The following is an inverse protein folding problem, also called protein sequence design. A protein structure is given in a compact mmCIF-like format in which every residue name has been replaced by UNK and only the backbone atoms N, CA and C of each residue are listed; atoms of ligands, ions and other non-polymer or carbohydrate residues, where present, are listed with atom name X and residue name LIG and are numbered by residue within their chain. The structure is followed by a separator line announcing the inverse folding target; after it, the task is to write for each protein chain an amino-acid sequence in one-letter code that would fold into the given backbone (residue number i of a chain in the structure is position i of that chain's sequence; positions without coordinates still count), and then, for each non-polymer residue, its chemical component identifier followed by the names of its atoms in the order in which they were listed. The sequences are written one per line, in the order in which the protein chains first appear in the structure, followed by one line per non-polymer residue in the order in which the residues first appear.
data_IF_307029832494
#
_entry.id   IF_307029832494
#
_cell.length_a   1.000
_cell.length_b   1.000
_cell.length_c   1.000
_cell.angle_alpha   90.00
_cell.angle_beta   90.00
_cell.angle_gamma   90.00
#
_symmetry.space_group_name_H-M   'P 1'
#
loop_
_entity.id
_entity.type
_entity.pdbx_description
1 polymer ?
#
# COMPACT_ATOMS: atom_id res chain seq x y z
N UNK A 1 5.40 51.83 -22.10
CA UNK A 1 6.18 51.01 -20.95
C UNK A 1 5.47 50.88 -19.72
N UNK A 2 4.28 50.44 -19.65
CA UNK A 2 3.34 50.48 -18.69
C UNK A 2 1.97 49.45 -18.81
N UNK A 3 2.35 48.53 -19.88
CA UNK A 3 1.25 47.06 -19.63
C UNK A 3 1.92 46.02 -18.94
N UNK A 4 3.22 46.51 -18.50
CA UNK A 4 3.74 44.73 -18.42
C UNK A 4 4.14 44.73 -16.32
N UNK A 5 4.01 45.97 -16.10
CA UNK A 5 3.67 46.17 -14.69
C UNK A 5 2.07 45.39 -13.69
N UNK A 6 1.25 45.46 -14.65
CA UNK A 6 -0.21 45.17 -14.40
C UNK A 6 -0.41 43.72 -14.27
N UNK A 7 0.27 43.11 -15.07
CA UNK A 7 0.45 41.66 -15.48
C UNK A 7 0.97 40.58 -13.90
N UNK A 8 1.94 41.77 -13.94
CA UNK A 8 2.82 41.28 -12.65
C UNK A 8 1.85 41.04 -10.89
N UNK A 9 0.93 42.54 -10.73
CA UNK A 9 0.48 42.24 -9.42
C UNK A 9 -0.86 41.34 -9.38
N UNK A 10 -1.33 41.15 -10.33
CA UNK A 10 -2.62 39.85 -11.08
C UNK A 10 -2.21 38.84 -10.43
N UNK A 11 -0.97 38.54 -10.45
CA UNK A 11 -0.15 37.26 -10.31
C UNK A 11 -0.32 36.66 -8.99
N UNK A 12 0.05 37.58 -7.92
CA UNK A 12 -0.25 37.33 -6.86
C UNK A 12 -1.21 37.22 -6.03
N UNK A 13 -2.32 37.51 -6.30
CA UNK A 13 -3.61 37.30 -5.64
C UNK A 13 -3.99 35.87 -5.38
N UNK A 14 -3.09 34.90 -6.47
CA UNK A 14 -3.89 33.94 -6.53
C UNK A 14 -3.40 32.86 -5.88
N UNK A 15 -2.22 33.01 -4.85
CA UNK A 15 -1.57 32.33 -3.76
C UNK A 15 -2.39 32.71 -2.63
N UNK A 16 -3.22 31.49 -2.64
CA UNK A 16 -4.14 31.11 -1.24
C UNK A 16 -2.94 31.18 -0.07
N UNK A 17 -3.08 31.38 0.70
CA UNK A 17 -2.22 31.06 2.29
C UNK A 17 -3.16 30.55 2.85
N UNK A 18 -1.97 28.76 2.54
CA UNK A 18 -2.47 27.91 3.45
C UNK A 18 -1.95 28.17 4.82
N UNK A 19 -2.67 28.57 5.76
CA UNK A 19 -2.77 28.85 6.84
C UNK A 19 -3.21 27.10 7.21
N UNK A 20 -1.70 26.82 8.53
CA UNK A 20 -1.75 25.55 8.44
C UNK A 20 -3.66 25.38 9.87
N UNK A 21 -3.96 24.75 9.66
CA UNK A 21 -4.75 24.61 10.69
C UNK A 21 -4.78 25.06 11.95
N UNK A 22 -5.61 25.86 12.99
CA UNK A 22 -5.51 26.29 14.13
C UNK A 22 -5.39 24.72 14.99
N UNK A 23 -4.30 24.39 15.59
CA UNK A 23 -4.36 23.25 16.45
C UNK A 23 -5.75 23.27 17.33
N UNK A 24 -6.15 21.98 16.98
CA UNK A 24 -7.92 21.61 17.89
C UNK A 24 -7.42 21.43 19.02
N UNK A 25 -7.69 21.66 20.63
CA UNK A 25 -7.19 21.59 21.68
C UNK A 25 -8.70 19.91 21.71
N UNK A 26 -8.02 18.82 21.63
CA UNK A 26 -8.99 18.00 21.80
C UNK A 26 -8.81 16.38 20.75
N UNK A 27 -8.18 16.72 19.61
CA UNK A 27 -7.93 15.88 18.39
C UNK A 27 -6.68 15.35 18.67
N UNK A 28 -5.92 15.98 19.31
CA UNK A 28 -4.54 15.76 19.07
C UNK A 28 -4.17 14.57 20.58
N UNK A 29 -5.22 14.75 21.61
CA UNK A 29 -4.97 13.58 22.38
C UNK A 29 -5.70 12.29 22.35
N UNK A 30 -6.68 12.22 21.71
CA UNK A 30 -7.92 10.88 20.99
C UNK A 30 -6.42 10.61 20.11
N UNK A 31 -5.99 11.10 19.08
CA UNK A 31 -5.43 10.39 18.75
C UNK A 31 -3.84 10.27 18.09
N UNK A 32 -3.01 10.66 19.91
CA UNK A 32 -2.54 10.56 20.19
C UNK A 32 -2.40 9.11 20.54
N UNK A 33 -3.26 8.85 21.45
CA UNK A 33 -3.23 7.91 22.60
C UNK A 33 -4.20 6.72 21.05
N UNK A 34 -4.67 6.83 20.16
CA UNK A 34 -4.47 6.07 19.57
C UNK A 34 -3.66 5.76 18.59
N UNK A 35 -2.93 6.30 18.08
CA UNK A 35 -1.30 6.30 17.79
C UNK A 35 -0.64 5.33 18.91
N UNK A 36 -0.63 5.92 19.85
CA UNK A 36 -0.02 5.21 21.08
C UNK A 36 -0.31 3.71 21.07
N UNK A 37 -1.62 3.31 21.27
CA UNK A 37 -1.97 2.36 21.55
C UNK A 37 -1.77 1.75 19.90
N UNK A 38 -1.74 2.14 18.98
CA UNK A 38 -1.59 1.06 17.51
C UNK A 38 0.07 0.59 17.54
N UNK A 39 0.88 1.76 18.01
CA UNK A 39 2.28 1.23 17.90
C UNK A 39 2.76 0.22 19.06
N UNK A 40 1.87 0.35 20.41
CA UNK A 40 2.05 -0.67 21.29
C UNK A 40 1.45 -1.71 21.21
N UNK A 41 0.56 -1.73 20.18
CA UNK A 41 -0.13 -3.47 19.63
C UNK A 41 1.30 -3.74 18.79
N UNK A 42 1.65 -2.95 17.67
CA UNK A 42 2.52 -3.46 17.02
C UNK A 42 3.81 -4.23 17.36
N UNK A 43 4.27 -2.83 18.31
CA UNK A 43 5.66 -3.56 19.20
C UNK A 43 5.02 -4.92 19.78
N UNK A 44 3.83 -5.19 20.81
CA UNK A 44 3.42 -6.50 20.88
C UNK A 44 3.66 -7.62 20.26
N UNK A 45 3.48 -7.62 18.99
CA UNK A 45 3.32 -8.59 17.79
C UNK A 45 4.23 -8.46 16.95
N UNK A 46 5.62 -7.41 17.31
CA UNK A 46 6.80 -7.64 16.85
C UNK A 46 8.06 -8.60 18.00
N UNK A 47 6.98 -8.27 19.41
CA UNK A 47 8.04 -8.75 20.09
C UNK A 47 7.45 -10.39 20.45
N UNK A 48 6.45 -10.79 20.22
CA UNK A 48 6.34 -12.15 20.44
C UNK A 48 6.60 -12.72 18.68
N UNK A 49 7.05 -11.95 17.88
CA UNK A 49 7.46 -12.97 16.28
C UNK A 49 8.28 -13.77 17.06
N UNK A 50 8.06 -14.82 16.43
CA UNK A 50 9.18 -16.26 16.89
C UNK A 50 11.00 -15.83 16.03
N UNK A 51 11.63 -16.79 16.17
CA UNK A 51 12.98 -16.67 16.13
C UNK A 51 12.70 -16.96 14.30
N UNK A 52 11.34 -17.87 14.13
CA UNK A 52 11.46 -18.11 12.66
C UNK A 52 11.20 -16.82 11.74
N UNK A 53 10.11 -16.03 12.37
CA UNK A 53 9.41 -15.03 11.79
C UNK A 53 10.64 -14.22 11.35
N UNK A 54 11.51 -13.99 12.67
CA UNK A 54 12.14 -12.70 12.81
C UNK A 54 13.51 -12.96 11.37
N UNK A 55 13.47 -14.17 11.14
CA UNK A 55 14.79 -14.77 10.58
C UNK A 55 14.25 -14.57 9.03
N UNK A 56 12.81 -14.77 8.57
CA UNK A 56 12.16 -14.76 7.24
C UNK A 56 12.08 -13.40 6.88
N UNK A 57 11.98 -11.74 8.22
CA UNK A 57 11.36 -11.34 7.85
C UNK A 57 12.96 -10.37 7.14
N UNK A 58 14.18 -10.77 8.11
CA UNK A 58 15.40 -10.15 7.57
C UNK A 58 15.92 -10.78 6.31
N UNK A 59 15.75 -11.90 5.95
CA UNK A 59 15.75 -12.87 4.89
C UNK A 59 14.75 -11.94 3.55
N UNK A 60 13.61 -11.63 3.84
CA UNK A 60 12.87 -11.00 2.99
C UNK A 60 12.99 -9.92 2.42
N UNK A 61 14.07 -8.73 3.75
CA UNK A 61 13.93 -7.50 3.60
C UNK A 61 15.53 -7.46 2.55
N UNK A 62 16.42 -8.89 2.74
CA UNK A 62 17.71 -8.68 2.14
C UNK A 62 17.42 -8.87 0.53
N UNK A 63 17.14 -10.21 0.30
CA UNK A 63 16.42 -10.69 -0.91
C UNK A 63 15.54 -9.48 -1.73
N UNK A 64 15.01 -8.91 -1.20
CA UNK A 64 14.26 -7.60 -1.64
C UNK A 64 14.80 -6.44 -2.44
N UNK A 65 16.06 -6.16 -1.83
CA UNK A 65 17.25 -5.00 -1.95
C UNK A 65 17.92 -5.07 -3.33
N UNK A 66 18.55 -4.28 -4.05
CA UNK A 66 19.34 -4.07 -4.52
C UNK A 66 20.70 -4.26 -4.64
N UNK A 67 21.07 -3.84 -2.86
CA UNK A 67 22.33 -4.32 -2.23
C UNK A 67 22.61 -6.31 -2.27
N UNK A 68 21.54 -6.56 -2.43
CA UNK A 68 21.93 -8.53 -2.52
C UNK A 68 21.95 -8.45 -3.75
N UNK A 69 21.44 -8.04 -5.26
CA UNK A 69 21.95 -8.11 -6.15
C UNK A 69 23.69 -7.60 -6.37
N UNK A 70 23.99 -6.43 -5.80
CA UNK A 70 24.86 -5.90 -6.15
C UNK A 70 26.00 -7.10 -5.41
N UNK A 71 25.91 -7.38 -4.28
CA UNK A 71 26.62 -8.41 -3.82
C UNK A 71 27.27 -9.60 -4.19
N UNK A 72 26.06 -10.38 -4.94
CA UNK A 72 25.92 -11.49 -5.94
C UNK A 72 26.86 -11.19 -7.22
N UNK A 73 26.67 -9.94 -7.75
CA UNK A 73 26.98 -9.99 -8.78
C UNK A 73 28.89 -9.28 -8.83
N UNK A 74 29.38 -8.72 -7.44
CA UNK A 74 30.87 -8.69 -7.16
C UNK A 74 31.20 -10.27 -6.96
N UNK A 75 30.61 -11.41 -5.92
CA UNK A 75 31.14 -12.29 -5.78
C UNK A 75 31.66 -13.24 -6.85
N UNK A 76 30.32 -13.04 -7.86
CA UNK A 76 30.44 -13.87 -8.97
C UNK A 76 31.15 -13.73 -9.79
N UNK A 77 31.52 -12.34 -10.04
CA UNK A 77 32.43 -11.69 -11.15
C UNK A 77 33.60 -11.55 -10.45
N UNK A 78 33.75 -11.67 -9.25
CA UNK A 78 35.19 -11.88 -8.73
C UNK A 78 35.16 -13.38 -8.77
N UNK A 79 34.81 -14.58 -8.75
CA UNK A 79 34.99 -15.59 -8.60
C UNK A 79 35.40 -16.33 -10.01
N UNK A 80 34.74 -15.57 -11.16
CA UNK A 80 35.15 -15.77 -12.44
C UNK A 80 36.31 -15.10 -13.08
N UNK A 81 36.78 -13.93 -12.34
CA UNK A 81 38.06 -13.11 -13.05
C UNK A 81 39.02 -14.18 -12.26
N UNK A 82 39.06 -14.37 -10.74
CA UNK A 82 40.23 -15.23 -10.21
C UNK A 82 40.68 -16.39 -10.92
N UNK A 83 39.10 -17.13 -10.97
CA UNK A 83 39.35 -18.40 -12.30
C UNK A 83 40.36 -18.06 -13.69
N UNK A 84 39.86 -17.03 -14.25
CA UNK A 84 40.46 -16.84 -15.47
C UNK A 84 41.88 -16.42 -15.69
N UNK A 85 42.08 -16.39 -14.57
CA UNK A 85 43.78 -16.31 -13.84
C UNK A 85 44.68 -14.77 -14.59
N UNK A 86 43.53 -13.93 -14.28
CA UNK A 86 43.81 -12.41 -14.45
C UNK A 86 44.35 -11.74 -13.15
N UNK A 87 44.13 -12.79 -11.99
CA UNK A 87 44.76 -12.63 -10.94
C UNK A 87 46.24 -13.06 -10.51
N UNK A 88 47.48 -12.29 -10.70
CA UNK A 88 48.47 -12.99 -10.33
C UNK A 88 48.77 -13.35 -8.95
N UNK A 89 48.76 -14.92 -9.04
CA UNK A 89 49.43 -15.95 -7.87
C UNK A 89 48.48 -16.59 -7.25
N UNK A 90 47.07 -16.93 -8.13
CA UNK A 90 46.36 -17.86 -7.48
C UNK A 90 46.08 -18.70 -8.55
N UNK A 91 46.02 -19.79 -8.22
CA UNK A 91 45.93 -20.90 -9.19
C UNK A 91 44.36 -21.27 -9.69
N UNK A 92 44.57 -21.68 -11.15
CA UNK A 92 42.87 -22.22 -11.10
C UNK A 92 42.33 -23.47 -10.62
N UNK A 93 41.39 -22.66 -9.43
CA UNK A 93 40.90 -24.07 -8.84
C UNK A 93 39.60 -24.73 -9.26
N UNK A 94 38.45 -23.59 -9.71
CA UNK A 94 37.40 -24.17 -10.44
C UNK A 94 37.18 -23.56 -12.02
N UNK A 95 38.22 -24.52 -12.96
CA UNK A 95 38.65 -24.43 -14.29
C UNK A 95 36.63 -24.44 -15.40
N UNK A 96 36.39 -25.61 -14.94
CA UNK A 96 35.19 -26.02 -15.51
C UNK A 96 33.66 -24.84 -14.89
N UNK A 97 33.96 -24.26 -13.70
CA UNK A 97 33.00 -23.53 -12.60
C UNK A 97 32.13 -24.36 -12.44
N UNK A 98 32.06 -25.63 -11.96
CA UNK A 98 31.25 -26.43 -11.45
C UNK A 98 31.08 -26.52 -10.51
N UNK A 99 32.28 -26.06 -9.37
CA UNK A 99 31.86 -25.51 -8.10
C UNK A 99 30.44 -24.41 -7.95
N UNK A 100 31.11 -23.08 -8.36
CA UNK A 100 30.25 -22.34 -8.55
C UNK A 100 28.93 -22.61 -8.86
N UNK A 101 28.57 -23.44 -9.88
CA UNK A 101 27.37 -23.35 -10.60
C UNK A 101 26.42 -24.10 -9.63
N UNK A 102 27.16 -25.38 -8.82
CA UNK A 102 26.31 -26.37 -8.14
C UNK A 102 26.11 -25.55 -6.71
N UNK A 103 26.79 -24.54 -6.13
CA UNK A 103 26.64 -23.45 -5.23
C UNK A 103 25.58 -22.75 -5.27
N UNK A 104 25.64 -21.79 -6.46
CA UNK A 104 24.57 -21.15 -6.85
C UNK A 104 23.37 -21.84 -7.49
N UNK A 105 23.34 -22.51 -7.56
CA UNK A 105 22.11 -23.56 -7.74
C UNK A 105 21.07 -24.01 -6.32
N UNK A 106 22.35 -24.56 -5.48
CA UNK A 106 21.87 -24.85 -3.77
C UNK A 106 20.95 -23.12 -3.47
N UNK A 107 21.76 -22.17 -3.63
CA UNK A 107 21.44 -20.68 -3.17
C UNK A 107 20.06 -20.61 -3.80
N UNK A 108 20.04 -20.62 -5.44
CA UNK A 108 18.72 -20.55 -6.02
C UNK A 108 17.66 -20.68 -4.97
N UNK A 109 17.36 -22.37 -4.91
CA UNK A 109 16.57 -23.00 -4.07
C UNK A 109 16.03 -22.33 -2.61
N UNK A 110 17.46 -22.40 -1.82
CA UNK A 110 16.87 -21.41 -0.67
C UNK A 110 16.13 -20.09 -1.17
N UNK A 111 16.65 -18.94 -1.53
CA UNK A 111 16.54 -17.75 -2.38
C UNK A 111 14.61 -17.97 -2.86
N UNK A 112 14.81 -18.71 -3.73
CA UNK A 112 13.21 -19.23 -4.39
C UNK A 112 12.28 -19.46 -3.33
N UNK A 113 12.41 -20.41 -2.19
CA UNK A 113 11.59 -20.78 -1.13
C UNK A 113 11.51 -19.57 -0.32
N UNK A 114 12.31 -19.03 -0.06
CA UNK A 114 12.25 -17.70 1.32
C UNK A 114 11.46 -16.41 0.84
N UNK A 115 11.37 -16.14 -0.79
CA UNK A 115 10.84 -15.23 -1.82
C UNK A 115 9.44 -15.99 -1.67
N UNK A 116 9.09 -17.22 -2.14
CA UNK A 116 7.97 -17.83 -1.83
C UNK A 116 7.15 -17.37 -0.27
N UNK A 117 7.89 -18.04 0.23
CA UNK A 117 7.25 -17.56 2.02
C UNK A 117 7.21 -16.20 1.96
N UNK A 118 7.55 -15.40 1.71
CA UNK A 118 7.64 -13.58 1.94
C UNK A 118 6.32 -13.76 1.18
N UNK A 119 6.22 -13.84 -0.51
CA UNK A 119 4.91 -13.45 -0.64
C UNK A 119 3.60 -14.28 -0.40
N UNK A 120 3.70 -15.52 0.04
CA UNK A 120 2.53 -15.90 0.80
C UNK A 120 1.93 -15.04 2.22
N UNK A 121 3.32 -14.43 2.71
CA UNK A 121 2.95 -13.93 4.17
C UNK A 121 2.71 -12.38 3.27
N UNK A 122 3.13 -12.02 2.61
CA UNK A 122 2.39 -10.31 1.81
C UNK A 122 0.84 -10.57 1.42
N UNK A 123 0.50 -11.81 0.71
CA UNK A 123 -0.55 -11.99 0.30
C UNK A 123 -1.71 -12.54 1.45
N UNK A 124 -1.20 -13.02 2.42
CA UNK A 124 -2.11 -13.56 3.78
C UNK A 124 -2.67 -11.95 4.23
N UNK A 125 -1.31 -10.86 4.65
CA UNK A 125 -1.11 -9.56 5.10
C UNK A 125 -2.36 -8.65 3.85
N UNK A 126 -2.52 -8.81 3.05
CA UNK A 126 -3.18 -8.39 1.47
C UNK A 126 -4.53 -8.39 1.59
N UNK A 127 -4.68 -9.67 2.33
CA UNK A 127 -6.11 -10.61 1.89
C UNK A 127 -6.87 -9.91 3.39
N UNK A 128 -6.15 -10.16 4.62
CA UNK A 128 -6.67 -9.18 5.68
C UNK A 128 -7.30 -8.25 5.62
N UNK A 129 -6.16 -7.15 5.11
CA UNK A 129 -6.55 -5.57 4.83
C UNK A 129 -7.88 -5.65 3.95
N UNK A 130 -8.11 -6.33 2.80
CA UNK A 130 -9.23 -6.15 1.84
C UNK A 130 -9.85 -6.49 2.62
N UNK A 131 -10.57 -7.40 3.48
CA UNK A 131 -11.38 -7.83 4.32
C UNK A 131 -12.01 -6.52 5.51
N UNK A 132 -11.12 -6.43 5.95
CA UNK A 132 -11.29 -5.44 6.79
C UNK A 132 -11.85 -4.15 5.76
N UNK A 133 -11.53 -3.99 4.69
CA UNK A 133 -11.45 -2.35 3.98
C UNK A 133 -13.17 -2.54 3.78
N UNK A 134 -13.50 -4.03 3.47
CA UNK A 134 -15.12 -3.91 2.84
C UNK A 134 -15.41 -3.97 3.99
N UNK A 135 -15.18 -4.24 5.38
CA UNK A 135 -16.40 -4.33 6.20
C UNK A 135 -16.28 -2.98 6.85
N UNK A 136 -15.66 -2.09 6.67
CA UNK A 136 -15.76 -0.42 7.01
C UNK A 136 -16.33 0.30 6.12
N UNK A 137 -16.19 0.01 4.98
CA UNK A 137 -17.13 0.38 3.68
C UNK A 137 -18.76 0.01 3.73
N UNK A 138 -18.65 -1.23 4.40
CA UNK A 138 -20.15 -1.74 4.65
C UNK A 138 -20.60 -0.95 5.72
N UNK A 139 -20.08 -0.98 6.83
CA UNK A 139 -20.38 -0.13 8.02
C UNK A 139 -20.88 1.61 7.85
N UNK A 140 -20.01 1.96 6.88
CA UNK A 140 -19.80 3.75 6.58
C UNK A 140 -20.99 3.89 5.56
N UNK A 141 -21.14 2.94 5.14
CA UNK A 141 -22.59 3.22 4.14
C UNK A 141 -24.14 2.75 4.96
N UNK A 142 -23.62 1.77 5.94
CA UNK A 142 -25.17 1.40 6.73
C UNK A 142 -25.36 2.93 7.82
N UNK A 143 -24.27 3.22 8.00
CA UNK A 143 -24.19 4.55 9.17
C UNK A 143 -24.46 6.07 8.26
N UNK A 144 -24.11 5.91 6.71
CA UNK A 144 -24.44 7.46 5.93
C UNK A 144 -26.01 7.05 5.64
N UNK A 145 -26.39 5.82 5.39
CA UNK A 145 -27.83 5.75 4.85
C UNK A 145 -28.91 5.79 6.27
N UNK A 146 -28.30 5.71 7.51
CA UNK A 146 -28.99 6.29 8.44
C UNK A 146 -29.11 7.77 8.41
N UNK A 147 -27.74 8.04 9.19
CA UNK A 147 -27.77 9.40 9.10
C UNK A 147 -28.22 10.21 7.79
N UNK A 148 -28.67 9.75 6.56
CA UNK A 148 -29.53 9.98 5.05
C UNK A 148 -31.27 10.02 5.66
N UNK A 149 -31.22 8.99 6.57
CA UNK A 149 -32.44 9.10 7.18
C UNK A 149 -33.10 9.71 7.71
N UNK A 150 -32.08 10.07 8.82
CA UNK A 150 -32.28 10.97 9.89
C UNK A 150 -32.39 12.55 8.88
N UNK A 151 -31.72 12.62 8.31
CA UNK A 151 -31.53 14.28 7.98
C UNK A 151 -33.10 14.46 6.95
N UNK A 152 -33.69 13.55 6.52
CA UNK A 152 -34.86 13.22 5.78
C UNK A 152 -35.96 13.68 6.52
N UNK A 153 -35.60 12.90 7.70
CA UNK A 153 -36.91 13.15 8.76
C UNK A 153 -37.34 14.46 9.28
N UNK A 154 -35.80 14.57 9.32
CA UNK A 154 -35.96 16.58 10.32
C UNK A 154 -36.23 17.05 8.48
N UNK A 155 -35.52 17.33 7.63
CA UNK A 155 -36.33 17.79 6.47
C UNK A 155 -37.75 17.90 6.42
N UNK A 156 -38.37 17.12 6.57
CA UNK A 156 -40.07 16.72 6.66
C UNK A 156 -40.29 17.78 7.95
N UNK A 157 -39.96 17.12 8.86
CA UNK A 157 -40.36 18.46 9.90
C UNK A 157 -40.36 19.92 10.10
N UNK A 158 -39.36 20.03 9.31
CA UNK A 158 -38.85 21.58 9.54
C UNK A 158 -39.65 22.61 8.38
N UNK A 159 -40.94 21.68 7.20
CA UNK A 159 -41.19 21.97 5.87
C UNK A 159 -40.47 22.65 5.23
N UNK A 160 -39.18 21.90 5.05
CA UNK A 160 -37.74 22.47 4.19
C UNK A 160 -38.05 22.29 2.61
N UNK A 161 -38.64 23.35 1.67
CA UNK A 161 -39.17 22.86 0.56
C UNK A 161 -37.76 22.07 -0.53
N UNK A 162 -36.49 22.24 -0.26
CA UNK A 162 -35.54 21.60 -0.99
C UNK A 162 -35.97 19.81 -1.09
N UNK A 163 -36.55 19.25 0.01
CA UNK A 163 -36.61 17.78 0.08
C UNK A 163 -38.13 17.44 -0.65
N UNK A 164 -38.27 18.26 -1.78
CA UNK A 164 -39.60 18.13 -2.44
C UNK A 164 -39.01 18.19 -3.90
N UNK A 165 -37.37 18.30 -4.05
CA UNK A 165 -37.34 18.33 -5.77
C UNK A 165 -36.98 16.87 -6.31
N UNK A 166 -36.86 16.75 -7.75
CA UNK A 166 -36.70 15.62 -7.79
C UNK A 166 -35.68 15.25 -8.25
N UNK A 167 -34.18 15.59 -7.93
CA UNK A 167 -33.21 15.47 -7.91
C UNK A 167 -32.66 14.83 -6.94
N UNK A 168 -33.24 15.32 -5.67
CA UNK A 168 -32.99 14.10 -4.61
C UNK A 168 -33.79 12.67 -4.42
N UNK A 169 -34.57 12.79 -4.88
CA UNK A 169 -35.32 11.24 -5.03
C UNK A 169 -34.46 10.39 -6.15
N UNK A 170 -33.23 10.58 -6.76
CA UNK A 170 -32.36 9.58 -6.96
C UNK A 170 -31.01 9.50 -5.64
N UNK A 171 -31.12 10.59 -5.20
CA UNK A 171 -30.10 10.30 -3.96
C UNK A 171 -30.32 9.12 -2.99
N UNK A 172 -31.61 9.12 -2.87
CA UNK A 172 -33.13 8.15 -1.99
C UNK A 172 -32.63 6.48 -2.85
N UNK A 173 -32.33 6.47 -4.01
CA UNK A 173 -32.24 4.82 -4.30
C UNK A 173 -31.00 4.77 -3.71
N UNK A 174 -31.03 3.77 -2.73
CA UNK A 174 -29.64 2.95 -3.04
C UNK A 174 -29.17 2.21 -4.20
N UNK A 175 -28.00 2.72 -4.33
CA UNK A 175 -27.87 1.97 -5.44
C UNK A 175 -26.69 0.67 -4.50
N UNK A 176 -26.72 -0.04 -4.34
CA UNK A 176 -26.66 -1.30 -3.45
C UNK A 176 -25.12 -1.41 -3.91
N UNK A 177 -24.01 -1.70 -3.27
CA UNK A 177 -22.82 -2.18 -4.14
C UNK A 177 -22.63 -3.21 -4.36
N UNK A 178 -23.81 -4.39 -4.28
CA UNK A 178 -23.51 -5.64 -4.39
C UNK A 178 -24.09 -5.48 -5.83
N UNK A 179 -25.35 -4.77 -6.44
CA UNK A 179 -25.51 -4.22 -7.63
C UNK A 179 -25.09 -3.69 -8.47
N UNK A 180 -23.70 -3.04 -7.82
CA UNK A 180 -22.76 -2.30 -8.67
C UNK A 180 -21.41 -3.70 -9.03
N UNK A 181 -21.38 -4.35 -7.85
CA UNK A 181 -20.13 -5.62 -8.30
C UNK A 181 -20.94 -6.19 -9.64
N UNK A 182 -22.09 -6.64 -9.10
CA UNK A 182 -22.67 -7.57 -10.15
C UNK A 182 -22.47 -7.46 -11.70
N UNK A 183 -22.73 -5.65 -12.07
CA UNK A 183 -22.75 -5.24 -13.32
C UNK A 183 -20.98 -5.24 -13.42
N UNK A 184 -20.39 -5.14 -12.49
CA UNK A 184 -18.98 -4.77 -13.20
C UNK A 184 -18.33 -6.29 -13.67
N UNK A 185 -18.54 -7.64 -13.08
CA UNK A 185 -18.18 -8.84 -12.87
C UNK A 185 -19.25 -9.25 -14.50
N UNK A 186 -20.44 -8.82 -14.71
CA UNK A 186 -21.40 -9.23 -15.73
C UNK A 186 -20.74 -8.50 -16.94
N UNK A 187 -19.55 -7.08 -16.74
CA UNK A 187 -19.09 -6.58 -17.65
C UNK A 187 -18.17 -7.18 -18.33
N UNK A 188 -17.01 -7.25 -17.40
CA UNK A 188 -16.18 -8.27 -17.29
C UNK A 188 -16.15 -9.43 -18.03
N UNK A 189 -17.17 -10.25 -18.00
CA UNK A 189 -17.76 -11.62 -18.11
C UNK A 189 -18.14 -11.25 -20.12
N UNK A 190 -18.34 -10.28 -20.21
CA UNK A 190 -18.81 -9.56 -21.59
C UNK A 190 -17.96 -9.04 -22.31
N UNK A 191 -16.47 -9.34 -22.18
CA UNK A 191 -15.55 -8.83 -23.02
C UNK A 191 -14.37 -9.62 -22.62
N UNK A 192 -14.28 -10.81 -23.78
CA UNK A 192 -13.94 -11.71 -23.20
C UNK A 192 -12.17 -11.81 -24.18
N UNK A 193 -12.12 -10.43 -24.84
CA UNK A 193 -10.59 -9.86 -25.43
C UNK A 193 -10.06 -8.75 -24.64
N UNK A 194 -9.86 -8.67 -23.33
CA UNK A 194 -8.81 -7.52 -23.03
C UNK A 194 -8.01 -8.46 -22.08
#
# INVERSE_FOLDING_TARGET
MTATSETARHADLLRSPTYPPPPSPGLSTVLERNIETLHARRQRETAEATLQERIADGVTRFTGSMLFVYIHLVFFGFWIVANLGWVPGVPKWDESFVVLAMWASVEAIFLSTFVLISQNRMAAAADKRADLDLQISLLAEHEITKMAGLIAAMAERLDIRAAQEPEMAEIRQNVSPEAVLDRIEATEASDPDR
#
